data_IF_425097394124
#
_entry.id   IF_425097394124
#
_cell.length_a   1.000
_cell.length_b   1.000
_cell.length_c   1.000
_cell.angle_alpha   90.00
_cell.angle_beta   90.00
_cell.angle_gamma   90.00
#
_symmetry.space_group_name_H-M   'P 1'
#
loop_
_entity.id
_entity.type
_entity.pdbx_description
1 polymer ?
#
# COMPACT_ATOMS: atom_id res chain seq x y z
N UNK A 1 -12.77 20.08 -13.73
CA UNK A 1 -11.63 19.87 -13.77
C UNK A 1 -10.78 20.99 -14.14
N UNK A 2 -10.25 21.90 -13.37
CA UNK A 2 -9.43 22.78 -14.05
C UNK A 2 -8.00 22.70 -14.27
N UNK A 3 -7.86 22.51 -15.22
CA UNK A 3 -5.88 22.17 -15.70
C UNK A 3 -5.27 23.49 -14.95
N UNK A 4 -4.02 23.42 -14.43
CA UNK A 4 -3.51 24.34 -13.96
C UNK A 4 -2.24 24.96 -15.22
N UNK A 5 -2.08 26.05 -15.29
CA UNK A 5 -1.27 26.67 -16.67
C UNK A 5 0.17 26.04 -16.97
N UNK A 6 0.48 25.23 -15.95
CA UNK A 6 2.50 24.46 -15.65
C UNK A 6 2.00 23.26 -16.20
N UNK A 7 1.23 22.66 -16.47
CA UNK A 7 1.07 21.24 -17.43
C UNK A 7 1.15 20.32 -17.05
N UNK A 8 1.70 20.14 -15.34
CA UNK A 8 2.53 18.95 -14.90
C UNK A 8 0.85 17.86 -13.80
N UNK A 9 0.35 17.35 -15.01
CA UNK A 9 -0.97 16.39 -14.49
C UNK A 9 -0.17 15.12 -13.64
N UNK A 10 -1.21 14.70 -12.76
CA UNK A 10 -0.73 13.09 -12.09
C UNK A 10 -1.61 12.32 -12.96
N UNK A 11 -1.30 11.76 -13.39
CA UNK A 11 -1.80 10.99 -14.59
C UNK A 11 -1.80 9.47 -13.43
N UNK A 12 -1.67 9.33 -12.26
CA UNK A 12 -2.27 8.20 -11.51
C UNK A 12 -2.22 8.28 -9.84
N UNK A 13 -3.01 8.72 -9.08
CA UNK A 13 -3.03 8.52 -7.66
C UNK A 13 -2.92 7.54 -6.80
N UNK A 14 -1.58 7.19 -7.18
CA UNK A 14 -1.00 5.51 -6.64
C UNK A 14 -0.71 6.00 -4.90
N UNK A 15 -1.50 4.89 -4.57
CA UNK A 15 -1.43 5.07 -2.73
C UNK A 15 -0.86 3.56 -2.22
N UNK A 16 0.25 4.34 -0.87
CA UNK A 16 0.70 2.93 0.05
C UNK A 16 -0.25 2.37 0.37
N UNK A 17 -0.68 1.07 0.57
CA UNK A 17 -1.73 0.22 0.98
C UNK A 17 -1.97 0.22 2.47
N UNK A 18 -0.67 0.73 3.29
CA UNK A 18 -1.03 0.68 4.73
C UNK A 18 -0.68 2.28 4.99
N UNK A 19 0.17 3.53 4.83
CA UNK A 19 -0.49 4.34 5.49
C UNK A 19 -0.89 4.87 4.85
N UNK A 20 -1.31 5.22 3.34
CA UNK A 20 -2.34 5.92 2.28
C UNK A 20 -1.46 7.13 1.64
N UNK A 21 0.14 6.78 1.83
CA UNK A 21 1.03 8.30 1.27
C UNK A 21 0.84 8.10 -0.49
N UNK A 22 0.79 9.16 -1.31
CA UNK A 22 0.75 9.01 -2.56
C UNK A 22 2.04 8.40 -2.72
N UNK A 23 2.48 6.97 -4.09
CA UNK A 23 3.29 6.43 -4.37
C UNK A 23 3.90 6.84 -5.86
N UNK A 24 5.46 7.29 -6.03
CA UNK A 24 5.24 7.80 -7.30
C UNK A 24 6.24 6.66 -7.83
N UNK A 25 7.99 7.29 -7.90
CA UNK A 25 8.71 6.73 -8.68
C UNK A 25 9.24 5.46 -8.18
N UNK A 26 9.56 5.59 -6.34
CA UNK A 26 10.38 4.69 -5.61
C UNK A 26 9.59 3.98 -4.91
N UNK A 27 8.80 3.05 -5.48
CA UNK A 27 7.24 2.39 -5.06
C UNK A 27 8.01 0.77 -5.16
N UNK A 28 7.20 0.11 -3.73
CA UNK A 28 7.75 -1.36 -4.12
C UNK A 28 6.56 -1.82 -4.32
N UNK A 29 6.61 -2.45 -5.13
CA UNK A 29 5.53 -3.70 -5.92
C UNK A 29 6.01 -5.10 -5.40
N UNK A 30 5.06 -5.45 -4.93
CA UNK A 30 4.61 -7.08 -4.94
C UNK A 30 3.53 -7.27 -3.89
N UNK A 31 3.28 -8.48 -4.58
CA UNK A 31 1.96 -9.44 -3.70
C UNK A 31 1.58 -9.48 -2.84
N UNK A 32 0.56 -8.86 -1.65
CA UNK A 32 0.47 -9.35 -0.77
C UNK A 32 0.48 -10.68 -0.03
N UNK A 33 0.33 -10.91 0.76
CA UNK A 33 0.04 -12.20 1.52
C UNK A 33 -1.40 -13.14 0.94
N UNK A 34 -1.64 -11.85 0.50
CA UNK A 34 -3.76 -12.47 0.05
C UNK A 34 -3.62 -12.83 -1.78
N UNK A 35 -2.43 -12.70 -2.25
CA UNK A 35 -1.98 -12.50 -3.59
C UNK A 35 -2.45 -11.54 -4.54
N UNK A 36 -2.88 -10.29 -4.18
CA UNK A 36 -3.00 -9.25 -4.44
C UNK A 36 -2.07 -7.95 -4.32
N UNK A 37 -1.77 -8.03 -5.84
CA UNK A 37 -1.24 -6.42 -6.01
C UNK A 37 -1.13 -4.92 -5.25
N UNK A 38 -0.08 -5.26 -4.50
CA UNK A 38 -0.31 -4.59 -3.53
C UNK A 38 1.28 -2.94 -3.43
N UNK A 39 0.87 -1.84 -3.04
CA UNK A 39 1.82 -0.74 -3.21
C UNK A 39 2.45 -0.21 -1.86
N UNK A 40 3.74 -0.03 -1.48
CA UNK A 40 4.24 0.06 -0.67
C UNK A 40 5.29 1.30 -0.67
N UNK A 41 5.07 2.23 0.05
CA UNK A 41 6.40 3.72 -0.10
C UNK A 41 7.42 3.44 1.05
N UNK A 42 7.69 1.90 1.38
CA UNK A 42 9.04 1.75 2.10
C UNK A 42 8.69 0.54 2.96
N UNK A 43 9.82 -0.18 3.16
CA UNK A 43 9.82 -1.42 3.57
C UNK A 43 9.61 -1.46 5.37
N UNK A 44 9.03 -0.37 6.03
CA UNK A 44 8.41 -0.48 6.76
C UNK A 44 7.28 -0.70 6.56
N UNK A 45 6.45 -0.05 5.48
CA UNK A 45 4.92 -0.73 5.50
C UNK A 45 5.01 -1.83 5.27
N UNK A 46 6.23 -2.39 4.09
CA UNK A 46 5.51 -4.12 3.93
C UNK A 46 5.62 -5.24 5.30
N UNK A 47 6.90 -4.18 6.30
CA UNK A 47 7.04 -4.98 7.08
C UNK A 47 5.58 -5.40 8.37
N UNK A 48 4.94 -3.78 8.29
CA UNK A 48 3.72 -3.86 8.83
C UNK A 48 2.90 -4.88 8.34
N UNK A 49 2.96 -4.26 7.26
CA UNK A 49 1.44 -5.22 6.52
C UNK A 49 1.48 -7.40 6.87
N UNK A 50 2.55 -7.90 6.94
CA UNK A 50 3.13 -9.04 7.57
C UNK A 50 2.63 -9.07 8.98
N UNK A 51 2.82 -8.28 9.92
CA UNK A 51 2.74 -8.26 10.87
C UNK A 51 0.97 -8.01 11.67
N UNK A 52 0.16 -7.47 10.96
CA UNK A 52 -0.79 -7.32 10.60
C UNK A 52 -1.72 -8.35 9.93
N UNK A 53 -1.12 -9.16 9.58
CA UNK A 53 -1.82 -10.42 8.66
C UNK A 53 -1.29 -11.19 10.21
N UNK A 54 -0.56 -11.62 10.36
CA UNK A 54 0.04 -12.08 11.42
C UNK A 54 -1.23 -12.38 12.51
N UNK A 55 -1.61 -11.05 13.22
CA UNK A 55 -2.60 -10.43 14.36
C UNK A 55 -3.45 -11.39 13.67
N UNK A 56 -4.09 -10.83 12.47
CA UNK A 56 -5.32 -11.41 12.23
C UNK A 56 -5.33 -12.67 12.09
N UNK A 57 -4.50 -13.50 11.33
CA UNK A 57 -4.57 -15.18 11.60
C UNK A 57 -4.40 -15.68 13.28
N UNK A 58 -3.76 -15.23 13.74
CA UNK A 58 -3.67 -15.54 15.42
C UNK A 58 -5.32 -15.29 16.13
N UNK A 59 -5.73 -13.64 16.08
CA UNK A 59 -7.00 -13.74 16.57
C UNK A 59 -8.33 -14.96 15.55
N UNK A 60 -8.20 -15.02 14.30
CA UNK A 60 -8.85 -16.03 13.77
C UNK A 60 -8.76 -17.36 14.24
N UNK A 61 -7.91 -17.59 14.60
CA UNK A 61 -7.43 -19.25 15.01
C UNK A 61 -8.21 -18.77 16.86
N UNK A 62 -8.41 -18.08 17.02
CA UNK A 62 -8.56 -18.11 18.87
C UNK A 62 -9.97 -17.77 18.98
N UNK A 63 -10.85 -17.77 17.76
CA UNK A 63 -12.30 -18.17 17.95
C UNK A 63 -12.83 -18.99 17.42
N UNK A 64 -11.91 -19.62 16.85
CA UNK A 64 -12.41 -21.57 16.68
C UNK A 64 -12.20 -21.83 17.71
#
# INVERSE_FOLDING_TARGET
MKFSSNGYYVEKYEKCSVCGKLVYENRIETLNIQGVQSLFCSDWCVDWEKIRIQKKKQAQKLLI
#
